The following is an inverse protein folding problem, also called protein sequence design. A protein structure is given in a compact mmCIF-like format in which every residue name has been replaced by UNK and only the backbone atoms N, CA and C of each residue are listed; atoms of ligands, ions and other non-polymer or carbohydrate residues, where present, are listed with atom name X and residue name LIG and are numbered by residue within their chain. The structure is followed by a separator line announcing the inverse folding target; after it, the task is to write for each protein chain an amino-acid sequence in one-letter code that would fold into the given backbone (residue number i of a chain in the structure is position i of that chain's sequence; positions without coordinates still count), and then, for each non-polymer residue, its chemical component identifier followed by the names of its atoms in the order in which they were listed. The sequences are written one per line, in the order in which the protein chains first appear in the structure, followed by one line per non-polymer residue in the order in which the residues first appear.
data_IF_293420667698
#
_entry.id   IF_293420667698
#
_cell.length_a   1.000
_cell.length_b   1.000
_cell.length_c   1.000
_cell.angle_alpha   90.00
_cell.angle_beta   90.00
_cell.angle_gamma   90.00
#
_symmetry.space_group_name_H-M   'P 1'
#
loop_
_entity.id
_entity.type
_entity.pdbx_description
1 polymer ?
#
# COMPACT_ATOMS: atom_id res chain seq x y z
N UNK A 1 -37.20 -34.54 -39.32
CA UNK A 1 -36.43 -33.33 -39.99
C UNK A 1 -34.64 -33.20 -39.50
N UNK A 2 -34.35 -33.21 -40.04
CA UNK A 2 -32.88 -33.22 -40.31
C UNK A 2 -32.42 -31.37 -40.20
N UNK A 3 -32.01 -30.88 -39.52
CA UNK A 3 -31.57 -29.88 -39.70
C UNK A 3 -30.16 -30.07 -40.99
N UNK A 4 -30.16 -29.64 -41.86
CA UNK A 4 -28.86 -29.73 -42.45
C UNK A 4 -28.35 -27.88 -42.18
N UNK A 5 -27.99 -27.72 -41.43
CA UNK A 5 -27.36 -26.32 -40.72
C UNK A 5 -25.91 -26.53 -41.88
N UNK A 6 -26.01 -25.58 -42.80
CA UNK A 6 -24.82 -25.73 -43.52
C UNK A 6 -23.48 -25.40 -42.31
N UNK A 7 -22.81 -26.59 -42.82
CA UNK A 7 -21.33 -26.58 -41.51
C UNK A 7 -20.15 -25.58 -41.70
N UNK A 8 -20.48 -24.35 -40.64
CA UNK A 8 -19.83 -23.35 -40.77
C UNK A 8 -18.26 -23.77 -41.33
N UNK A 9 -17.58 -22.82 -42.22
CA UNK A 9 -16.20 -23.37 -43.13
C UNK A 9 -15.32 -22.57 -41.89
N UNK A 10 -14.43 -22.99 -41.70
CA UNK A 10 -12.90 -22.39 -41.01
C UNK A 10 -12.07 -22.78 -41.76
N UNK A 11 -10.91 -22.13 -41.84
CA UNK A 11 -9.19 -22.73 -42.23
C UNK A 11 -8.75 -22.70 -41.41
N UNK A 12 -7.78 -23.86 -40.82
CA UNK A 12 -6.55 -23.80 -39.77
C UNK A 12 -6.00 -22.82 -39.71
N UNK A 13 -6.09 -22.52 -40.91
CA UNK A 13 -5.37 -19.87 -40.43
C UNK A 13 -6.70 -19.32 -39.96
N UNK A 14 -7.29 -19.59 -39.96
CA UNK A 14 -8.05 -18.85 -38.87
C UNK A 14 -8.88 -19.25 -37.57
N UNK A 15 -8.39 -20.58 -37.21
CA UNK A 15 -8.38 -21.03 -35.95
C UNK A 15 -7.23 -21.08 -35.25
N UNK A 16 -6.13 -21.03 -35.98
CA UNK A 16 -4.97 -20.21 -35.23
C UNK A 16 -5.23 -19.00 -34.82
N UNK A 17 -5.66 -17.94 -35.80
CA UNK A 17 -5.96 -16.60 -35.03
C UNK A 17 -6.71 -16.20 -34.45
N UNK A 18 -7.78 -17.17 -34.41
CA UNK A 18 -8.65 -17.11 -33.53
C UNK A 18 -8.49 -17.26 -31.62
N UNK A 19 -7.21 -18.71 -31.96
CA UNK A 19 -6.37 -18.95 -31.18
C UNK A 19 -5.89 -18.25 -30.47
N UNK A 20 -4.84 -17.20 -30.98
CA UNK A 20 -4.04 -15.93 -30.75
C UNK A 20 -4.48 -15.03 -29.96
N UNK A 21 -6.08 -14.83 -31.29
CA UNK A 21 -7.02 -13.64 -30.36
C UNK A 21 -7.36 -13.50 -28.81
N UNK A 22 -8.11 -15.53 -28.54
CA UNK A 22 -8.61 -15.83 -27.03
C UNK A 22 -7.10 -15.20 -26.07
N UNK A 23 -5.75 -15.47 -26.38
CA UNK A 23 -4.78 -15.63 -25.37
C UNK A 23 -4.50 -14.08 -25.12
N UNK A 24 -4.94 -13.05 -25.88
CA UNK A 24 -4.48 -12.02 -25.90
C UNK A 24 -6.01 -11.19 -25.34
N UNK A 25 -6.92 -11.44 -25.42
CA UNK A 25 -7.87 -11.28 -24.67
C UNK A 25 -7.84 -11.78 -23.00
N UNK A 26 -7.20 -12.99 -22.71
CA UNK A 26 -7.33 -13.93 -21.30
C UNK A 26 -5.85 -12.86 -21.09
N UNK A 27 -4.72 -12.29 -21.28
CA UNK A 27 -3.94 -11.64 -21.25
C UNK A 27 -4.48 -10.21 -20.70
N UNK A 28 -5.23 -9.61 -21.45
CA UNK A 28 -6.07 -8.61 -20.90
C UNK A 28 -6.50 -8.43 -20.32
N UNK A 29 -7.68 -9.43 -19.83
CA UNK A 29 -8.16 -9.61 -18.63
C UNK A 29 -7.36 -9.95 -17.25
N UNK A 30 -5.87 -10.33 -17.33
CA UNK A 30 -4.90 -10.46 -16.39
C UNK A 30 -4.88 -9.07 -16.24
N UNK A 31 -4.04 -8.66 -17.42
CA UNK A 31 -3.89 -7.08 -17.08
C UNK A 31 -4.50 -6.09 -16.20
N UNK A 32 -5.83 -6.21 -16.33
CA UNK A 32 -7.03 -5.54 -15.49
C UNK A 32 -7.22 -5.62 -14.60
N UNK A 33 -7.15 -7.29 -13.95
CA UNK A 33 -7.19 -7.78 -12.86
C UNK A 33 -5.44 -7.20 -11.57
N UNK A 34 -4.32 -7.37 -11.97
CA UNK A 34 -3.58 -6.92 -11.93
C UNK A 34 -2.82 -5.56 -11.48
N UNK A 35 -3.74 -4.46 -12.75
CA UNK A 35 -3.90 -2.87 -12.55
C UNK A 35 -4.91 -2.73 -11.12
N UNK A 36 -5.93 -3.80 -11.47
CA UNK A 36 -7.00 -3.68 -10.39
C UNK A 36 -6.55 -3.61 -8.65
N UNK A 37 -5.56 -4.87 -8.33
CA UNK A 37 -5.51 -5.20 -7.42
C UNK A 37 -4.31 -4.04 -7.03
N UNK A 38 -3.50 -3.72 -7.86
CA UNK A 38 -2.18 -2.60 -7.43
C UNK A 38 -2.92 -1.41 -7.03
N UNK A 39 -3.81 -0.76 -8.20
CA UNK A 39 -4.72 0.38 -7.44
C UNK A 39 -5.62 0.68 -6.40
N UNK A 40 -5.62 -1.02 -5.65
CA UNK A 40 -5.99 -0.82 -4.59
C UNK A 40 -5.17 -0.74 -3.01
N UNK A 41 -4.33 -0.55 -3.02
CA UNK A 41 -3.30 0.17 -2.33
C UNK A 41 -2.81 -0.82 -1.31
N UNK A 42 -3.30 -1.82 -0.86
CA UNK A 42 -2.82 -2.12 0.51
C UNK A 42 -1.59 -2.37 1.28
N UNK A 43 -0.61 -2.09 0.22
CA UNK A 43 0.67 -1.58 0.82
C UNK A 43 1.03 -0.08 1.45
N UNK A 44 0.29 0.44 0.46
CA UNK A 44 -0.01 2.09 0.63
C UNK A 44 -0.58 2.59 1.75
N UNK A 45 -1.93 2.01 1.85
CA UNK A 45 -3.51 2.14 3.35
C UNK A 45 -2.53 1.77 4.44
N UNK A 46 -1.49 0.54 4.46
CA UNK A 46 -0.80 -0.04 5.75
C UNK A 46 0.14 1.25 6.33
N UNK A 47 1.15 2.06 5.19
CA UNK A 47 1.80 3.05 5.47
C UNK A 47 1.25 4.11 5.59
N UNK A 48 -0.20 4.61 5.10
CA UNK A 48 -0.62 5.73 5.80
C UNK A 48 -1.11 6.12 7.30
N UNK A 49 -1.66 4.04 7.00
CA UNK A 49 -2.42 4.00 9.00
C UNK A 49 -0.89 4.10 9.94
N UNK A 50 0.13 3.76 9.65
CA UNK A 50 1.66 4.37 10.32
C UNK A 50 2.21 5.81 10.52
N UNK A 51 1.87 5.93 9.38
CA UNK A 51 1.98 7.60 9.39
C UNK A 51 1.36 7.95 10.41
N UNK A 52 -0.13 7.74 9.85
CA UNK A 52 -0.92 8.52 11.28
C UNK A 52 -0.70 8.10 12.87
N UNK A 53 -0.57 6.91 13.08
CA UNK A 53 -0.12 6.33 14.51
C UNK A 53 0.90 7.47 15.10
N UNK A 54 1.99 7.50 13.93
CA UNK A 54 3.16 8.26 14.27
C UNK A 54 2.97 9.90 14.80
N UNK A 55 2.13 10.31 13.76
CA UNK A 55 1.33 11.60 14.04
C UNK A 55 0.56 11.89 15.07
N UNK A 56 -0.06 10.68 15.75
CA UNK A 56 -0.49 10.93 16.93
C UNK A 56 0.53 10.99 17.95
N UNK A 57 1.90 9.92 18.03
CA UNK A 57 2.55 9.67 19.21
C UNK A 57 3.35 11.69 18.97
N UNK A 58 3.62 12.14 17.75
CA UNK A 58 4.52 13.01 17.95
C UNK A 58 3.29 13.87 18.34
N UNK A 59 2.12 14.17 18.64
CA UNK A 59 1.47 15.30 18.99
C UNK A 59 0.82 15.12 20.45
N UNK A 60 0.64 14.00 20.93
CA UNK A 60 0.87 13.78 22.61
C UNK A 60 2.42 13.84 22.88
N UNK A 61 3.55 13.63 22.45
CA UNK A 61 4.64 13.80 22.38
C UNK A 61 5.07 15.58 22.45
N UNK A 62 4.59 16.30 21.72
CA UNK A 62 4.70 17.86 22.05
C UNK A 62 3.46 18.25 23.02
N UNK A 63 2.66 17.77 23.46
CA UNK A 63 1.92 18.48 24.60
C UNK A 63 2.61 18.31 25.81
N UNK A 64 3.45 16.83 26.11
CA UNK A 64 4.19 16.67 27.22
C UNK A 64 5.32 17.41 27.24
N UNK A 65 6.30 17.82 26.37
CA UNK A 65 7.05 18.41 26.26
C UNK A 65 6.73 20.04 26.12
N UNK A 66 5.71 20.63 25.84
CA UNK A 66 5.37 22.06 26.84
C UNK A 66 5.17 22.29 27.67
N UNK A 67 4.43 20.67 28.35
CA UNK A 67 3.60 20.80 30.20
C UNK A 67 5.72 20.92 30.75
N UNK A 68 6.20 20.02 30.67
CA UNK A 68 7.52 20.05 31.19
C UNK A 68 8.32 21.62 31.16
N UNK A 69 8.17 22.24 29.57
CA UNK A 69 8.64 23.45 29.68
C UNK A 69 7.94 24.71 30.51
N UNK A 70 6.85 24.37 30.37
CA UNK A 70 5.94 25.12 31.20
C UNK A 70 6.23 25.18 33.09
N UNK A 71 6.49 23.83 33.47
CA UNK A 71 6.83 23.81 34.89
C UNK A 71 8.43 23.72 35.23
N UNK A 72 9.39 23.74 34.12
CA UNK A 72 10.35 24.29 34.51
C UNK A 72 10.35 25.93 34.44
N UNK A 73 9.77 26.60 33.76
CA UNK A 73 9.77 27.68 33.86
C UNK A 73 9.14 28.78 34.75
N UNK A 74 7.96 27.59 35.96
CA UNK A 74 7.69 27.37 36.84
C UNK A 74 8.42 28.21 38.18
N UNK A 75 9.69 26.57 37.93
CA UNK A 75 9.88 26.41 39.12
C UNK A 75 11.49 27.14 38.99
N UNK A 76 11.58 27.54 37.29
CA UNK A 76 12.52 28.71 37.68
C UNK A 76 12.39 30.17 38.54
N UNK A 77 10.77 30.45 38.00
CA UNK A 77 10.50 31.60 38.84
C UNK A 77 10.41 31.68 40.54
N UNK A 78 9.99 30.53 41.05
CA UNK A 78 9.95 30.08 42.60
C UNK A 78 11.60 30.29 43.08
N UNK A 79 12.38 30.00 42.12
CA UNK A 79 13.94 29.56 42.92
C UNK A 79 14.36 30.85 42.89
N UNK A 80 14.08 31.92 41.33
CA UNK A 80 14.84 33.87 41.64
C UNK A 80 14.19 34.00 42.49
N UNK A 81 12.09 33.73 43.39
CA UNK A 81 11.65 34.12 44.32
C UNK A 81 12.63 33.97 45.65
N UNK A 82 13.33 32.25 46.10
CA UNK A 82 13.74 32.12 47.15
C UNK A 82 15.35 32.82 47.01
N UNK A 83 16.22 33.55 46.06
CA UNK A 83 17.42 33.55 45.79
C UNK A 83 16.95 35.07 46.08
N UNK A 84 16.40 35.81 45.71
CA UNK A 84 16.00 37.18 46.18
C UNK A 84 15.64 37.82 47.57
N UNK A 85 14.88 36.45 47.90
CA UNK A 85 14.38 36.94 49.71
C UNK A 85 15.93 36.21 50.23
N UNK A 86 16.41 35.12 50.13
CA UNK A 86 18.13 35.18 50.54
C UNK A 86 18.43 36.13 50.70
N UNK A 87 18.51 36.70 49.23
CA UNK A 87 19.55 38.33 49.31
C UNK A 87 19.50 39.33 50.30
N UNK A 88 17.92 39.29 50.17
CA UNK A 88 17.32 40.49 51.20
C UNK A 88 17.86 40.46 52.82
N UNK A 89 17.52 39.26 53.25
CA UNK A 89 17.66 38.46 54.71
C UNK A 89 18.62 38.67 54.65
N UNK A 90 20.30 38.23 53.78
CA UNK A 90 21.84 38.45 53.77
C UNK A 90 22.10 40.25 54.47
N UNK A 91 21.03 40.74 53.31
CA UNK A 91 21.32 42.46 53.34
C UNK A 91 20.89 42.70 54.85
N UNK A 92 19.73 42.49 55.39
CA UNK A 92 19.15 42.98 56.68
C UNK A 92 20.05 42.72 57.47
N UNK A 93 20.67 41.16 57.81
CA UNK A 93 21.72 40.23 58.74
C UNK A 93 22.83 41.53 59.22
N UNK A 94 23.46 42.16 57.83
CA UNK A 94 24.34 43.12 58.15
C UNK A 94 24.10 44.31 58.63
N UNK A 95 22.98 44.94 58.54
CA UNK A 95 22.47 46.32 59.10
C UNK A 95 21.59 45.71 60.66
N UNK A 96 21.14 44.64 61.23
CA UNK A 96 20.40 44.00 62.13
C UNK A 96 21.54 44.54 63.88
N UNK A 97 21.56 45.12 64.95
CA UNK A 97 22.15 45.05 65.87
C UNK A 97 21.43 44.03 67.07
N UNK A 98 20.00 43.90 66.73
CA UNK A 98 19.71 42.72 67.92
C UNK A 98 20.00 41.55 67.92
N UNK A 99 20.29 41.10 69.12
CA UNK A 99 20.71 39.34 68.77
C UNK A 99 19.26 38.66 68.91
N UNK A 100 18.26 39.22 69.02
CA UNK A 100 17.51 38.06 68.81
C UNK A 100 16.40 38.48 66.96
N UNK A 101 17.26 39.07 66.80
CA UNK A 101 16.62 39.64 65.16
C UNK A 101 17.74 39.01 64.40
N UNK A 102 19.06 39.07 64.49
CA UNK A 102 20.24 38.58 64.47
C UNK A 102 19.79 36.88 64.39
N UNK A 103 19.49 36.08 65.32
CA UNK A 103 18.89 34.75 65.20
C UNK A 103 17.97 34.40 64.53
N UNK A 104 17.06 35.04 64.30
CA UNK A 104 15.49 35.02 63.58
C UNK A 104 15.81 34.91 62.36
N UNK A 105 16.76 35.84 61.53
CA UNK A 105 17.05 36.18 60.45
C UNK A 105 18.37 34.79 59.92
N UNK A 106 18.97 34.22 60.77
CA UNK A 106 19.76 33.47 60.53
C UNK A 106 19.05 32.05 60.21
N UNK A 107 18.02 31.92 61.01
CA UNK A 107 16.88 30.73 61.00
C UNK A 107 16.12 30.51 59.33
N UNK A 108 16.06 32.21 59.25
CA UNK A 108 15.25 31.85 58.26
C UNK A 108 16.09 32.22 57.03
N UNK A 109 17.42 32.58 57.10
CA UNK A 109 18.30 32.02 56.30
C UNK A 109 18.66 30.63 56.06
N UNK A 110 18.95 29.88 57.29
CA UNK A 110 19.29 28.15 56.76
C UNK A 110 17.67 27.12 56.29
N UNK A 111 16.38 27.90 56.62
CA UNK A 111 15.45 27.43 55.80
C UNK A 111 15.34 27.82 54.47
N UNK A 112 15.51 28.93 54.24
CA UNK A 112 15.34 29.70 52.77
C UNK A 112 16.73 28.47 51.80
N UNK A 113 17.79 28.24 52.72
CA UNK A 113 19.04 27.66 52.02
C UNK A 113 18.48 26.27 51.54
N UNK A 114 17.57 25.94 52.63
CA UNK A 114 16.98 24.00 52.17
C UNK A 114 16.09 24.11 51.47
N UNK A 115 15.24 25.34 51.27
CA UNK A 115 14.16 25.24 50.25
C UNK A 115 14.95 25.37 48.77
N UNK A 116 15.48 26.49 48.70
CA UNK A 116 16.28 26.83 47.35
C UNK A 116 17.17 25.44 47.07
N UNK A 117 17.63 24.63 47.94
CA UNK A 117 18.49 23.26 47.28
C UNK A 117 17.35 22.38 46.69
N UNK A 118 16.13 22.53 47.14
CA UNK A 118 15.31 21.46 47.30
C UNK A 118 14.10 21.79 45.45
N UNK A 119 14.46 23.07 45.54
CA UNK A 119 13.89 23.50 44.47
C UNK A 119 15.18 23.28 43.01
N UNK A 120 16.05 23.40 43.28
CA UNK A 120 17.31 23.28 42.50
C UNK A 120 17.59 21.89 42.21
N UNK A 121 17.36 20.54 42.64
CA UNK A 121 17.02 19.25 42.88
C UNK A 121 15.95 18.56 41.91
N UNK A 122 14.81 19.41 42.28
CA UNK A 122 13.26 19.51 41.24
C UNK A 122 13.80 19.94 39.83
N UNK A 123 14.43 21.04 39.87
CA UNK A 123 14.73 22.14 38.48
C UNK A 123 15.75 21.12 37.66
N UNK A 124 16.92 20.20 38.40
CA UNK A 124 17.52 19.58 37.60
C UNK A 124 17.18 18.21 36.77
N UNK A 125 15.76 17.70 37.70
CA UNK A 125 14.98 16.46 37.58
C UNK A 125 14.24 16.93 36.22
N UNK A 126 13.89 17.95 35.89
CA UNK A 126 12.79 19.05 35.27
C UNK A 126 13.35 19.00 34.04
N UNK A 127 15.06 19.39 33.41
CA UNK A 127 15.75 19.69 32.55
C UNK A 127 16.38 18.17 31.87
N UNK A 128 16.62 17.40 32.67
CA UNK A 128 16.37 15.89 32.24
C UNK A 128 15.52 15.28 31.04
N UNK A 129 14.27 15.28 32.04
CA UNK A 129 12.87 14.89 31.48
C UNK A 129 12.65 15.74 30.04
N UNK A 130 13.22 16.96 29.82
CA UNK A 130 13.15 17.96 28.94
C UNK A 130 13.60 17.72 28.04
N UNK A 131 14.97 16.95 28.59
CA UNK A 131 16.25 16.57 27.64
C UNK A 131 15.70 15.48 26.91
N UNK A 132 15.11 14.17 27.73
CA UNK A 132 14.59 13.34 26.98
C UNK A 132 13.19 13.37 26.36
N UNK A 133 12.07 14.37 26.67
CA UNK A 133 11.29 14.56 25.66
C UNK A 133 11.78 15.55 24.18
N UNK A 134 12.79 16.21 24.53
CA UNK A 134 12.84 16.63 23.33
C UNK A 134 14.17 15.60 22.39
N UNK A 135 14.52 14.71 22.93
CA UNK A 135 15.19 13.41 22.14
C UNK A 135 13.99 12.90 21.64
N UNK A 136 12.87 12.48 22.32
CA UNK A 136 12.04 11.54 21.61
C UNK A 136 11.19 11.85 20.31
N UNK A 137 11.01 13.87 20.27
CA UNK A 137 10.42 14.08 19.81
C UNK A 137 11.05 14.37 18.35
N UNK A 138 12.08 14.51 18.37
CA UNK A 138 13.41 14.97 17.16
C UNK A 138 13.67 12.98 16.79
N UNK A 139 13.29 12.11 17.64
CA UNK A 139 13.45 10.65 16.89
C UNK A 139 11.87 10.41 15.93
N UNK A 140 10.94 11.08 16.55
CA UNK A 140 9.33 11.16 15.94
C UNK A 140 8.82 11.69 14.80
N UNK A 141 9.83 12.87 14.63
CA UNK A 141 9.56 13.96 13.55
C UNK A 141 10.35 13.17 12.61
N UNK A 142 11.93 12.69 12.52
CA UNK A 142 12.85 11.64 11.63
C UNK A 142 11.66 10.75 11.30
N UNK A 143 11.25 9.62 12.08
CA UNK A 143 10.39 8.65 11.58
C UNK A 143 9.15 9.10 10.89
N UNK A 144 8.51 10.42 11.66
CA UNK A 144 7.47 11.09 10.01
C UNK A 144 8.13 11.16 8.74
N UNK A 145 9.36 11.95 8.49
CA UNK A 145 10.23 12.31 7.63
C UNK A 145 9.88 11.14 6.83
N UNK A 146 10.48 10.26 7.05
CA UNK A 146 10.99 8.85 6.77
C UNK A 146 9.74 8.16 5.97
N UNK A 147 8.61 7.89 6.98
CA UNK A 147 7.30 7.14 6.67
C UNK A 147 6.79 8.17 5.30
N UNK A 148 6.74 9.47 5.40
CA UNK A 148 6.46 10.50 4.20
C UNK A 148 6.94 10.15 3.00
N UNK A 149 8.27 10.01 3.15
CA UNK A 149 9.39 9.48 1.82
C UNK A 149 9.10 8.20 1.15
N UNK A 150 8.87 6.97 2.13
CA UNK A 150 8.47 5.66 1.89
C UNK A 150 6.85 6.18 0.87
N UNK A 151 6.26 6.64 1.85
CA UNK A 151 4.51 6.75 0.54
C UNK A 151 4.69 6.73 -0.37
N UNK A 152 5.70 8.03 -0.61
CA UNK A 152 6.08 8.76 -2.11
C UNK A 152 6.63 8.22 -2.80
N UNK A 153 7.40 7.36 -2.23
CA UNK A 153 8.40 6.17 -3.54
C UNK A 153 7.53 5.27 -3.72
N UNK A 154 6.90 4.89 -2.56
CA UNK A 154 5.57 3.86 -3.32
C UNK A 154 4.62 4.25 -4.00
N UNK A 155 4.14 5.47 -4.00
CA UNK A 155 3.37 6.03 -4.91
C UNK A 155 3.83 5.97 -6.44
N UNK A 156 5.32 6.30 -6.91
CA UNK A 156 5.80 6.71 -7.78
C UNK A 156 5.76 5.50 -8.25
N UNK A 157 6.45 4.28 -7.63
CA UNK A 157 6.41 2.72 -7.88
C UNK A 157 4.97 2.11 -8.61
N UNK A 158 3.94 2.63 -7.71
CA UNK A 158 2.60 2.09 -8.47
C UNK A 158 2.39 2.70 -9.67
N UNK A 159 2.67 4.20 -9.62
CA UNK A 159 2.77 5.14 -10.98
C UNK A 159 2.65 4.40 -12.25
N UNK A 160 4.16 3.72 -11.52
CA UNK A 160 5.09 3.16 -13.18
C UNK A 160 4.83 1.80 -13.27
N UNK A 161 4.08 1.30 -12.73
CA UNK A 161 3.81 -0.17 -12.97
C UNK A 161 2.13 -0.13 -13.62
N UNK A 162 1.62 0.31 -12.98
CA UNK A 162 0.09 1.15 -13.64
C UNK A 162 0.06 1.37 -15.18
N UNK A 163 1.27 2.48 -15.57
CA UNK A 163 1.39 3.02 -16.66
C UNK A 163 2.01 2.03 -17.89
N UNK A 164 3.16 0.59 -17.58
CA UNK A 164 3.08 -0.10 -17.70
C UNK A 164 1.93 -1.11 -18.11
N UNK A 165 1.50 -1.81 -17.19
CA UNK A 165 0.25 -2.41 -17.94
C UNK A 165 -0.37 -2.11 -18.49
N UNK A 166 -0.84 -0.79 -18.54
CA UNK A 166 -1.78 -0.12 -19.26
C UNK A 166 -1.23 0.48 -20.86
N UNK A 167 0.00 0.49 -21.01
CA UNK A 167 0.80 0.22 -22.06
C UNK A 167 0.90 -1.00 -22.98
N UNK A 168 0.71 -1.96 -22.04
CA UNK A 168 0.50 -3.16 -22.75
C UNK A 168 -0.34 -3.57 -23.07
N UNK A 169 -1.34 -3.59 -21.97
CA UNK A 169 -2.70 -3.53 -22.47
C UNK A 169 -3.46 -3.08 -23.55
N UNK A 170 -2.81 -1.91 -24.15
CA UNK A 170 -2.94 -1.37 -25.38
C UNK A 170 -2.76 -1.85 -26.46
N UNK A 171 -1.10 -2.41 -26.68
CA UNK A 171 -0.60 -3.00 -27.19
C UNK A 171 -0.79 -4.65 -27.59
N UNK A 172 -1.66 -5.04 -26.73
CA UNK A 172 -2.68 -6.52 -26.79
C UNK A 172 -4.16 -6.01 -27.52
N UNK A 173 -4.63 -4.74 -27.22
CA UNK A 173 -5.72 -4.67 -27.92
C UNK A 173 -6.14 -4.13 -29.35
N UNK A 174 -4.72 -3.28 -29.76
CA UNK A 174 -4.20 -3.37 -31.04
C UNK A 174 -4.16 -4.46 -31.88
N UNK A 175 -3.49 -5.54 -31.19
CA UNK A 175 -3.38 -6.58 -31.67
C UNK A 175 -4.19 -7.80 -32.13
N UNK A 176 -5.38 -7.62 -31.38
CA UNK A 176 -6.42 -8.31 -31.43
C UNK A 176 -7.34 -7.54 -32.13
N UNK A 177 -7.27 -6.27 -32.23
CA UNK A 177 -7.95 -5.28 -33.42
C UNK A 177 -7.85 -6.19 -35.15
N UNK A 178 -6.51 -5.68 -34.78
CA UNK A 178 -5.81 -6.22 -36.36
C UNK A 178 -6.26 -7.88 -36.67
N UNK A 179 -6.17 -8.90 -35.79
CA UNK A 179 -6.83 -9.99 -35.79
C UNK A 179 -8.05 -10.07 -36.67
N UNK A 180 -9.11 -9.16 -35.66
CA UNK A 180 -10.72 -9.46 -35.72
C UNK A 180 -10.85 -8.73 -37.16
N UNK A 181 -10.10 -7.71 -37.51
CA UNK A 181 -10.23 -7.22 -39.21
C UNK A 181 -10.26 -8.31 -40.10
N UNK A 182 -9.42 -9.53 -40.04
CA UNK A 182 -9.02 -10.34 -40.85
C UNK A 182 -9.85 -11.38 -40.64
N UNK A 183 -10.83 -11.43 -40.07
CA UNK A 183 -11.27 -12.95 -39.50
C UNK A 183 -12.92 -12.53 -40.43
N UNK A 184 -14.33 -13.30 -40.60
CA UNK A 184 -15.07 -13.19 -41.36
C UNK A 184 -16.30 -12.83 -39.60
N UNK A 185 -17.39 -12.23 -39.92
CA UNK A 185 -17.98 -11.73 -38.56
C UNK A 185 -19.22 -12.82 -38.01
N UNK A 186 -19.03 -13.82 -38.68
CA UNK A 186 -20.00 -15.25 -38.19
C UNK A 186 -19.25 -15.97 -37.57
N UNK A 187 -17.96 -16.45 -37.97
CA UNK A 187 -16.62 -16.21 -36.80
C UNK A 187 -16.37 -16.66 -35.92
N UNK A 188 -16.54 -14.23 -36.28
CA UNK A 188 -16.13 -14.07 -34.71
C UNK A 188 -17.37 -13.90 -33.81
N UNK A 189 -18.40 -14.49 -34.11
CA UNK A 189 -19.88 -13.72 -33.27
C UNK A 189 -19.85 -15.22 -32.42
N UNK A 190 -19.58 -16.59 -33.41
CA UNK A 190 -19.44 -17.85 -32.81
C UNK A 190 -18.47 -18.09 -31.59
N UNK A 191 -17.62 -16.84 -31.62
CA UNK A 191 -15.43 -17.37 -30.86
C UNK A 191 -16.73 -16.59 -29.86
N UNK A 192 -17.14 -15.57 -30.06
CA UNK A 192 -17.69 -14.56 -28.88
C UNK A 192 -18.57 -15.85 -27.70
N UNK A 193 -19.65 -15.63 -28.45
CA UNK A 193 -20.50 -16.37 -27.93
C UNK A 193 -20.05 -17.74 -27.08
N UNK A 194 -18.72 -18.31 -27.65
CA UNK A 194 -18.25 -19.72 -26.98
C UNK A 194 -17.32 -18.93 -25.77
N UNK A 195 -16.10 -18.19 -25.97
CA UNK A 195 -15.78 -17.37 -24.65
C UNK A 195 -16.16 -17.03 -23.55
N UNK A 196 -17.56 -16.18 -24.10
CA UNK A 196 -18.48 -15.88 -23.06
C UNK A 196 -18.69 -17.23 -21.76
N UNK A 197 -18.49 -18.66 -22.21
CA UNK A 197 -18.84 -19.63 -21.62
C UNK A 197 -17.38 -20.40 -21.06
N UNK A 198 -16.58 -19.51 -21.27
CA UNK A 198 -15.27 -20.18 -20.89
C UNK A 198 -13.91 -20.18 -22.39
N UNK A 199 -13.34 -21.24 -22.63
CA UNK A 199 -12.47 -21.09 -23.90
C UNK A 199 -13.37 -21.48 -25.09
N UNK A 200 -13.10 -20.29 -26.12
CA UNK A 200 -13.95 -20.86 -27.01
C UNK A 200 -12.93 -21.45 -28.57
N UNK A 201 -11.52 -21.72 -28.33
CA UNK A 201 -10.55 -22.13 -29.51
C UNK A 201 -9.42 -22.95 -28.08
N UNK A 202 -9.53 -24.47 -28.99
CA UNK A 202 -8.74 -25.45 -27.91
C UNK A 202 -7.46 -25.62 -29.49
N UNK A 203 -6.14 -26.08 -29.18
CA UNK A 203 -5.73 -27.15 -30.18
C UNK A 203 -5.78 -28.53 -29.63
N UNK A 204 -6.29 -29.65 -30.58
CA UNK A 204 -6.03 -30.80 -30.50
C UNK A 204 -4.30 -31.54 -30.82
N UNK A 205 -3.84 -31.99 -29.46
CA UNK A 205 -2.14 -32.21 -29.61
C UNK A 205 -2.13 -33.61 -29.03
N UNK A 206 -2.07 -34.38 -29.91
CA UNK A 206 -1.97 -36.08 -29.81
C UNK A 206 -4.20 -36.50 -29.70
N UNK A 207 -4.29 -36.56 -28.62
CA UNK A 207 -5.97 -37.11 -27.96
C UNK A 207 -6.25 -35.91 -27.48
N UNK A 208 -5.32 -35.30 -26.73
CA UNK A 208 -5.82 -34.08 -25.53
C UNK A 208 -6.15 -32.92 -26.27
N UNK A 209 -7.28 -32.14 -26.03
CA UNK A 209 -8.39 -30.96 -26.34
C UNK A 209 -7.44 -29.51 -24.98
N UNK A 210 -6.43 -28.87 -26.00
CA UNK A 210 -5.83 -27.43 -24.99
C UNK A 210 -6.68 -26.80 -24.37
N UNK A 211 -8.18 -26.81 -24.71
CA UNK A 211 -9.33 -25.79 -23.82
C UNK A 211 -9.63 -26.41 -22.64
N UNK A 212 -9.87 -28.20 -22.67
CA UNK A 212 -10.38 -28.29 -21.55
C UNK A 212 -9.18 -29.39 -20.25
N UNK A 213 -8.37 -29.93 -21.41
CA UNK A 213 -7.42 -30.31 -20.85
C UNK A 213 -7.48 -31.96 -20.69
N UNK A 214 -9.11 -32.22 -21.54
CA UNK A 214 -9.32 -34.11 -21.63
C UNK A 214 -8.77 -34.36 -22.72
N UNK A 215 -8.42 -35.49 -22.65
CA UNK A 215 -8.20 -36.40 -23.53
C UNK A 215 -9.33 -37.52 -24.20
N UNK A 216 -9.66 -37.16 -25.42
CA UNK A 216 -10.57 -37.81 -26.03
C UNK A 216 -10.51 -39.09 -26.32
N UNK A 217 -11.42 -40.13 -26.27
CA UNK A 217 -11.47 -41.47 -26.49
C UNK A 217 -11.45 -41.55 -27.89
N UNK A 218 -11.27 -42.77 -28.54
CA UNK A 218 -11.33 -43.19 -29.87
C UNK A 218 -12.53 -43.07 -30.56
N UNK A 219 -14.08 -43.29 -29.97
CA UNK A 219 -14.97 -42.33 -30.86
C UNK A 219 -14.89 -41.19 -31.25
N UNK A 220 -14.75 -40.03 -29.88
CA UNK A 220 -14.31 -39.22 -30.18
C UNK A 220 -13.66 -38.19 -30.54
N UNK A 221 -12.13 -38.67 -31.15
CA UNK A 221 -11.35 -38.83 -32.16
C UNK A 221 -12.04 -39.06 -33.13
N UNK A 222 -12.47 -40.06 -33.73
CA UNK A 222 -13.16 -40.90 -34.67
C UNK A 222 -14.05 -39.60 -35.44
N UNK A 223 -14.88 -38.92 -34.43
CA UNK A 223 -15.95 -37.85 -34.74
C UNK A 223 -14.99 -36.21 -35.22
N UNK A 224 -14.13 -36.15 -34.33
CA UNK A 224 -13.09 -34.88 -34.63
C UNK A 224 -12.46 -35.28 -36.18
N UNK A 225 -11.97 -36.31 -36.25
CA UNK A 225 -11.44 -36.72 -37.84
C UNK A 225 -12.42 -36.93 -38.83
N UNK A 226 -13.53 -37.25 -38.47
CA UNK A 226 -14.37 -37.33 -39.63
C UNK A 226 -14.78 -36.07 -40.40
N UNK A 227 -14.68 -34.89 -39.83
CA UNK A 227 -15.25 -33.55 -40.02
C UNK A 227 -14.04 -33.24 -40.96
N UNK A 228 -14.73 -32.74 -42.27
CA UNK A 228 -13.80 -32.06 -43.65
C UNK A 228 -12.76 -31.04 -42.79
N UNK A 229 -11.62 -30.77 -43.98
CA UNK A 229 -10.49 -29.61 -42.91
C UNK A 229 -10.54 -28.75 -43.23
N UNK A 230 -11.40 -27.75 -43.69
CA UNK A 230 -12.20 -26.91 -44.23
C UNK A 230 -13.51 -26.65 -43.76
N UNK A 231 -13.78 -27.71 -42.85
CA UNK A 231 -15.21 -27.26 -41.58
C UNK A 231 -14.46 -27.24 -40.46
N UNK A 232 -15.59 -26.21 -39.69
CA UNK A 232 -15.24 -26.36 -37.88
C UNK A 232 -15.72 -27.71 -37.37
N UNK A 233 -14.33 -28.22 -36.66
CA UNK A 233 -14.52 -29.07 -35.58
C UNK A 233 -14.35 -28.45 -34.07
N UNK A 234 -15.34 -29.45 -33.05
CA UNK A 234 -15.77 -28.88 -31.97
C UNK A 234 -15.28 -29.81 -30.92
N UNK A 235 -14.68 -29.88 -29.58
CA UNK A 235 -14.47 -30.59 -29.33
C UNK A 235 -15.91 -30.90 -28.60
N UNK A 236 -15.72 -32.57 -28.10
CA UNK A 236 -16.91 -33.27 -27.82
C UNK A 236 -17.33 -33.15 -26.55
N UNK A 237 -15.96 -32.79 -25.56
CA UNK A 237 -16.80 -32.65 -24.57
C UNK A 237 -16.79 -31.37 -23.87
N UNK A 238 -16.52 -30.38 -24.40
CA UNK A 238 -16.37 -28.93 -24.08
C UNK A 238 -16.89 -27.85 -25.07
N UNK A 239 -17.33 -28.19 -26.51
CA UNK A 239 -17.85 -27.80 -26.79
C UNK A 239 -16.36 -26.53 -27.74
N UNK A 240 -15.17 -26.38 -27.41
CA UNK A 240 -14.38 -25.39 -27.93
C UNK A 240 -14.09 -25.44 -29.65
N UNK A 241 -13.92 -24.80 -30.52
CA UNK A 241 -13.22 -24.96 -31.56
C UNK A 241 -11.97 -25.52 -31.80
N UNK A 242 -11.53 -26.28 -32.70
CA UNK A 242 -10.49 -26.99 -32.04
C UNK A 242 -9.21 -27.06 -33.75
N UNK A 243 -8.33 -26.17 -33.12
CA UNK A 243 -6.96 -26.40 -34.43
C UNK A 243 -7.12 -27.84 -34.68
N UNK A 244 -6.74 -28.23 -35.87
CA UNK A 244 -6.36 -29.59 -35.76
C UNK A 244 -5.04 -29.67 -36.42
N UNK A 245 -4.23 -30.58 -36.27
CA UNK A 245 -2.63 -30.36 -37.23
C UNK A 245 -2.90 -31.69 -37.84
#
# INVERSE_FOLDING_TARGET
MGFHGDAMKASNYELEQLLSLQQKIIAQRKLVADAQELSRGGKLEQQRERLAEISTQLSEARLENEDLRRELKRQEGDLQTVEKRIAMDTERLKTSFSTKDIAGIQHELDTLARRKSDLEDVELELMERLQESDAQLHSLEREREQQESEIELTKQAVSIDLAELKQENQRLAEEASAIRTQLAGELLDLFGAKLARGLAVGRLVGSACTACNMSLNSLAMGEVSSVPQDQLASCPECGAMLVRS
#
